data_IF_325990212958
#
_entry.id   IF_325990212958
#
_cell.length_a   1.000
_cell.length_b   1.000
_cell.length_c   1.000
_cell.angle_alpha   90.00
_cell.angle_beta   90.00
_cell.angle_gamma   90.00
#
_symmetry.space_group_name_H-M   'P 1'
#
loop_
_entity.id
_entity.type
_entity.pdbx_description
1 polymer ?
#
# COMPACT_ATOMS: atom_id res chain seq x y z
N UNK A 1 10.56 4.97 -9.26
CA UNK A 1 11.82 4.36 -8.07
C UNK A 1 11.37 5.35 -7.17
N UNK A 2 11.84 4.60 -5.73
CA UNK A 2 11.42 5.04 -4.99
C UNK A 2 12.75 4.98 -3.84
N UNK A 3 12.80 5.97 -2.45
CA UNK A 3 13.69 5.76 -1.24
C UNK A 3 13.31 5.97 -0.22
N UNK A 4 14.10 5.70 0.97
CA UNK A 4 13.36 5.95 2.16
C UNK A 4 14.28 7.18 2.69
N UNK A 5 13.95 7.22 3.71
CA UNK A 5 14.59 8.37 4.43
C UNK A 5 14.57 8.29 6.21
N UNK A 6 15.32 8.27 7.03
CA UNK A 6 14.80 8.55 8.61
C UNK A 6 15.71 9.58 9.17
N UNK A 7 16.36 10.61 8.10
CA UNK A 7 16.90 12.07 8.55
C UNK A 7 17.45 13.11 7.53
N UNK A 8 17.56 14.09 7.50
CA UNK A 8 17.56 15.42 6.46
C UNK A 8 18.78 14.71 5.44
N UNK A 9 19.53 13.89 6.02
CA UNK A 9 21.12 13.88 5.02
C UNK A 9 20.64 12.30 4.55
N UNK A 10 19.91 11.58 5.21
CA UNK A 10 19.24 10.31 3.97
C UNK A 10 17.78 11.38 3.03
N UNK A 11 17.50 12.48 3.25
CA UNK A 11 16.70 13.05 2.38
C UNK A 11 17.69 13.27 1.28
N UNK A 12 18.54 13.79 1.26
CA UNK A 12 19.39 14.70 0.44
C UNK A 12 20.18 14.02 -0.95
N UNK A 13 20.26 12.31 -0.10
CA UNK A 13 20.67 11.10 -0.76
C UNK A 13 20.00 10.95 -1.32
N UNK A 14 18.61 10.59 -1.14
CA UNK A 14 17.54 10.22 -2.00
C UNK A 14 17.01 10.74 -2.95
N UNK A 15 17.59 12.09 -2.64
CA UNK A 15 16.95 13.11 -3.83
C UNK A 15 18.00 12.91 -5.32
N UNK A 16 19.17 13.02 -4.55
CA UNK A 16 20.60 12.51 -5.43
C UNK A 16 20.27 11.70 -6.82
N UNK A 17 19.70 10.69 -5.67
CA UNK A 17 19.34 8.83 -6.11
C UNK A 17 18.21 8.89 -7.28
N UNK A 18 17.48 9.81 -7.40
CA UNK A 18 16.11 9.99 -7.37
C UNK A 18 16.67 10.83 -9.26
N UNK A 19 17.53 12.09 -8.92
CA UNK A 19 17.77 12.95 -9.84
C UNK A 19 16.96 13.73 -10.59
N UNK A 20 16.86 14.06 -11.22
CA UNK A 20 16.32 15.65 -11.92
C UNK A 20 14.72 15.24 -12.21
N UNK A 21 13.76 15.11 -11.53
CA UNK A 21 12.82 14.91 -11.83
C UNK A 21 11.60 16.32 -11.17
N UNK A 22 10.18 16.47 -12.25
CA UNK A 22 9.55 17.94 -11.68
C UNK A 22 8.71 17.73 -10.65
N UNK A 23 8.38 16.31 -10.13
CA UNK A 23 7.43 15.97 -8.90
C UNK A 23 8.08 15.17 -8.17
N UNK A 24 7.76 15.30 -7.28
CA UNK A 24 7.77 14.30 -6.41
C UNK A 24 6.80 14.14 -5.10
N UNK A 25 6.83 12.61 -4.54
CA UNK A 25 5.75 12.43 -3.52
C UNK A 25 6.20 12.03 -2.63
N UNK A 26 6.09 12.31 -1.06
CA UNK A 26 6.44 11.66 0.13
C UNK A 26 5.44 11.21 0.92
N UNK A 27 5.57 10.17 1.36
CA UNK A 27 4.91 9.39 2.02
C UNK A 27 5.36 9.25 3.58
N UNK A 28 4.84 9.60 4.69
CA UNK A 28 4.85 8.91 5.99
C UNK A 28 4.79 7.50 5.94
N UNK A 29 5.46 6.88 6.54
CA UNK A 29 5.53 5.37 6.75
C UNK A 29 5.54 4.88 8.40
N UNK A 30 3.98 4.70 8.37
CA UNK A 30 3.39 4.31 10.13
C UNK A 30 2.59 3.43 9.21
N UNK A 31 2.33 2.40 10.70
CA UNK A 31 1.40 1.07 10.12
C UNK A 31 0.19 1.48 10.67
N UNK A 32 -0.14 2.39 9.73
CA UNK A 32 -1.61 3.22 9.66
C UNK A 32 -2.00 3.79 8.50
N UNK A 33 -3.45 3.56 7.98
CA UNK A 33 -4.13 4.18 6.98
C UNK A 33 -4.38 5.43 6.76
N UNK A 34 -5.36 5.83 6.01
CA UNK A 34 -5.77 7.54 6.00
C UNK A 34 -4.52 8.35 5.95
N UNK A 35 -3.31 8.49 6.20
CA UNK A 35 -2.09 9.05 5.60
C UNK A 35 -2.44 10.42 5.13
N UNK A 36 -2.84 10.18 4.26
CA UNK A 36 -3.12 11.46 3.20
C UNK A 36 -3.87 12.82 3.55
N UNK A 37 -4.70 12.03 4.69
CA UNK A 37 -5.84 13.03 5.36
C UNK A 37 -5.14 13.28 6.51
N UNK A 38 -4.73 12.75 7.54
CA UNK A 38 -4.40 12.83 8.34
C UNK A 38 -3.68 14.24 8.76
N UNK A 39 -3.19 14.78 10.29
CA UNK A 39 -2.78 16.18 10.70
C UNK A 39 -1.63 15.34 11.49
N UNK A 40 0.10 15.96 11.90
CA UNK A 40 0.56 16.27 12.84
C UNK A 40 0.70 17.11 13.50
N UNK A 41 0.62 16.30 14.84
CA UNK A 41 0.47 17.30 16.21
C UNK A 41 1.00 19.02 16.35
N UNK A 42 1.70 19.61 15.47
CA UNK A 42 2.20 20.03 14.82
C UNK A 42 1.14 21.18 14.05
N UNK A 43 0.71 20.87 13.58
CA UNK A 43 -0.43 21.33 12.43
C UNK A 43 -0.23 20.88 11.01
N UNK A 44 0.60 20.77 11.18
CA UNK A 44 1.03 20.23 9.48
C UNK A 44 0.13 18.96 8.84
N UNK A 45 -0.74 19.47 7.79
CA UNK A 45 -1.15 18.19 7.71
C UNK A 45 -1.06 17.56 6.00
N UNK A 46 -1.70 16.48 6.30
CA UNK A 46 -1.26 15.35 5.24
C UNK A 46 0.20 14.64 5.49
N UNK A 47 0.15 13.43 5.43
CA UNK A 47 0.96 12.25 5.39
C UNK A 47 1.89 12.29 4.33
N UNK A 48 1.06 12.18 3.36
CA UNK A 48 1.59 12.12 1.77
C UNK A 48 1.38 13.61 1.22
N UNK A 49 2.33 14.04 0.48
CA UNK A 49 2.85 15.29 0.24
C UNK A 49 3.34 15.09 -1.25
N UNK A 50 2.45 15.57 -2.01
CA UNK A 50 3.57 15.98 -3.99
C UNK A 50 3.78 17.41 -3.55
N UNK A 51 5.09 17.38 -4.20
CA UNK A 51 5.63 18.94 -4.00
C UNK A 51 6.48 18.75 -5.60
N UNK A 52 6.77 20.01 -5.92
CA UNK A 52 7.41 20.37 -7.35
C UNK A 52 9.31 20.37 -7.59
N UNK A 53 9.56 20.47 -6.10
CA UNK A 53 11.35 20.67 -5.98
C UNK A 53 11.76 20.36 -4.88
N UNK A 54 12.99 20.09 -4.87
CA UNK A 54 13.89 19.44 -3.82
C UNK A 54 13.92 20.65 -2.95
N UNK A 55 13.79 22.15 -2.66
CA UNK A 55 13.57 22.51 -1.73
C UNK A 55 12.13 22.45 -1.00
N UNK A 56 11.12 22.47 -1.50
CA UNK A 56 10.24 21.58 -1.32
C UNK A 56 9.94 20.57 -0.48
N UNK A 57 10.46 19.45 -1.14
CA UNK A 57 10.94 18.16 -0.52
C UNK A 57 11.77 18.29 1.45
N UNK A 58 12.77 19.44 1.01
CA UNK A 58 13.44 19.23 2.29
C UNK A 58 12.78 19.74 3.61
N UNK A 59 11.78 20.91 3.06
CA UNK A 59 10.55 21.70 3.83
C UNK A 59 9.64 20.69 4.51
N UNK A 60 9.08 20.02 3.73
CA UNK A 60 8.35 19.13 4.05
C UNK A 60 8.48 17.72 4.66
N UNK A 61 9.86 17.36 4.57
CA UNK A 61 10.55 16.20 5.25
C UNK A 61 10.87 16.66 6.60
N UNK A 62 10.94 17.60 7.03
CA UNK A 62 11.06 18.34 8.42
C UNK A 62 10.15 18.89 9.28
N UNK A 63 8.44 18.86 8.55
CA UNK A 63 7.61 19.24 8.96
C UNK A 63 6.92 17.58 9.42
N UNK A 64 7.43 16.29 8.48
CA UNK A 64 7.06 15.22 8.98
C UNK A 64 7.76 13.97 9.62
N UNK A 65 9.48 14.30 9.32
CA UNK A 65 10.27 13.56 10.14
C UNK A 65 10.32 14.00 11.67
N UNK A 66 9.92 12.84 12.60
CA UNK A 66 9.83 12.65 14.36
C UNK A 66 9.01 13.28 15.13
N UNK A 67 7.70 14.04 13.69
CA UNK A 67 6.46 14.35 14.75
C UNK A 67 5.52 13.11 14.71
N UNK A 68 4.40 13.50 15.18
CA UNK A 68 3.21 12.36 15.17
C UNK A 68 2.18 12.60 14.36
N UNK A 69 2.08 11.69 13.13
CA UNK A 69 0.93 12.07 12.23
C UNK A 69 -0.30 11.05 12.60
N UNK A 70 -1.18 12.40 12.88
CA UNK A 70 -2.80 11.50 13.65
C UNK A 70 -3.67 10.97 12.51
N UNK A 71 -4.64 10.17 12.37
CA UNK A 71 -5.18 9.33 11.46
C UNK A 71 -6.58 9.18 12.41
N UNK A 72 -7.52 8.71 11.10
CA UNK A 72 -8.31 7.50 12.23
C UNK A 72 -8.32 6.76 12.41
N UNK A 73 -6.85 5.94 11.87
CA UNK A 73 -6.36 4.99 12.67
C UNK A 73 -5.93 4.61 13.97
N UNK A 74 -4.80 6.08 13.71
CA UNK A 74 -3.79 6.04 15.12
C UNK A 74 -4.35 6.40 16.23
N UNK A 75 -5.57 6.93 16.28
CA UNK A 75 -6.44 7.39 17.41
C UNK A 75 -5.43 8.93 17.54
N UNK A 76 -5.87 9.70 18.91
CA UNK A 76 -5.55 11.12 19.03
C UNK A 76 -4.11 11.03 19.39
N UNK A 77 -3.68 10.59 19.91
CA UNK A 77 -1.70 10.33 20.35
C UNK A 77 -1.15 10.51 18.88
N UNK A 78 -1.54 9.83 18.07
CA UNK A 78 -1.07 9.49 16.95
C UNK A 78 0.15 8.63 16.39
N UNK A 79 0.91 8.48 15.59
CA UNK A 79 2.22 7.56 15.06
C UNK A 79 3.53 8.60 15.14
N UNK A 80 4.15 8.49 15.66
CA UNK A 80 5.93 9.33 14.90
C UNK A 80 6.20 8.86 14.11
N UNK A 81 6.59 9.61 12.82
CA UNK A 81 7.06 9.00 11.70
C UNK A 81 8.45 9.26 11.79
N UNK A 82 9.44 8.14 11.84
CA UNK A 82 10.60 7.72 11.71
C UNK A 82 10.98 7.72 10.16
N UNK A 83 10.60 7.36 8.98
CA UNK A 83 10.83 6.88 7.94
C UNK A 83 9.86 7.68 7.29
N UNK A 84 10.33 8.33 6.08
CA UNK A 84 9.60 8.67 4.64
C UNK A 84 9.95 8.08 3.78
N UNK A 85 8.95 7.96 2.48
CA UNK A 85 9.34 7.31 1.26
C UNK A 85 9.23 8.22 0.26
N UNK A 86 10.10 8.46 -0.27
CA UNK A 86 10.36 9.75 -1.35
C UNK A 86 10.58 8.96 -2.74
N UNK A 87 9.31 9.06 -3.94
CA UNK A 87 9.68 8.70 -5.05
C UNK A 87 8.92 10.09 -5.93
N UNK A 88 9.31 9.59 -7.21
CA UNK A 88 8.51 10.56 -8.17
C UNK A 88 7.23 10.40 -8.56
N UNK A 89 6.19 11.43 -8.46
CA UNK A 89 5.08 11.50 -8.98
C UNK A 89 4.79 10.92 -9.90
N UNK A 90 3.78 9.77 -10.29
CA UNK A 90 2.93 9.50 -11.65
C UNK A 90 1.48 10.39 -11.72
N UNK A 91 1.56 10.80 -12.61
CA UNK A 91 0.18 11.34 -13.61
C UNK A 91 -1.12 9.77 -13.29
N UNK A 92 -2.14 10.48 -12.95
CA UNK A 92 -3.11 9.22 -12.64
C UNK A 92 -4.10 9.24 -13.41
N UNK A 93 -4.03 8.40 -14.46
CA UNK A 93 -5.68 8.34 -15.40
C UNK A 93 -6.70 8.07 -14.46
N UNK A 94 -6.60 6.80 -14.16
CA UNK A 94 -7.54 6.21 -13.14
C UNK A 94 -7.23 5.32 -11.60
N UNK A 95 -7.51 5.82 -10.83
CA UNK A 95 -7.45 4.70 -9.40
C UNK A 95 -8.69 3.55 -8.87
N UNK A 96 -7.71 2.76 -9.14
CA UNK A 96 -8.80 0.89 -9.01
C UNK A 96 -8.34 0.63 -7.23
N UNK A 97 -9.21 -0.23 -6.65
CA UNK A 97 -9.13 -0.87 -5.64
C UNK A 97 -8.85 -2.73 -5.85
N UNK A 98 -7.94 -3.10 -5.36
CA UNK A 98 -7.25 -4.52 -5.62
C UNK A 98 -7.11 -5.50 -4.55
N UNK A 99 -7.41 -6.17 -3.58
CA UNK A 99 -7.03 -7.10 -2.67
C UNK A 99 -7.41 -8.58 -2.92
N UNK A 100 -6.26 -9.26 -2.31
CA UNK A 100 -6.46 -10.55 -2.32
C UNK A 100 -6.49 -10.82 -0.83
N UNK A 101 -7.71 -11.80 -0.64
CA UNK A 101 -8.10 -12.18 1.05
C UNK A 101 -8.08 -13.75 1.25
N UNK A 102 -8.80 -14.23 2.35
CA UNK A 102 -8.99 -15.34 2.20
C UNK A 102 -10.23 -15.40 2.84
N UNK A 103 -11.45 -16.18 2.06
CA UNK A 103 -12.75 -15.96 2.61
C UNK A 103 -12.88 -17.31 3.53
N UNK A 104 -12.77 -17.40 4.58
CA UNK A 104 -12.95 -18.63 5.65
C UNK A 104 -14.68 -19.23 5.37
N UNK A 105 -15.34 -18.57 5.23
CA UNK A 105 -16.53 -19.35 4.72
C UNK A 105 -16.84 -20.06 3.64
N UNK A 106 -15.92 -19.75 2.49
CA UNK A 106 -15.84 -21.16 1.12
C UNK A 106 -14.94 -21.16 1.53
N UNK A 107 -13.94 -20.98 1.96
CA UNK A 107 -12.31 -21.95 2.20
C UNK A 107 -11.47 -21.73 1.45
N UNK A 108 -12.01 -20.68 0.24
CA UNK A 108 -11.36 -20.18 -0.92
C UNK A 108 -10.44 -18.69 -0.49
N UNK A 109 -9.55 -18.40 -1.46
CA UNK A 109 -8.68 -17.50 -2.12
C UNK A 109 -9.99 -16.46 -2.53
N UNK A 110 -10.12 -15.30 -2.41
CA UNK A 110 -11.07 -14.47 -3.25
C UNK A 110 -10.21 -13.14 -3.24
N UNK A 111 -10.39 -12.99 -4.75
CA UNK A 111 -10.05 -11.23 -5.04
C UNK A 111 -10.96 -9.97 -5.70
N UNK A 112 -10.53 -9.48 -4.71
CA UNK A 112 -11.59 -8.08 -4.88
C UNK A 112 -11.36 -7.01 -5.45
N UNK A 113 -11.95 -6.48 -6.36
CA UNK A 113 -11.75 -5.11 -7.19
C UNK A 113 -12.73 -4.38 -7.20
N UNK A 114 -12.26 -2.86 -7.31
CA UNK A 114 -13.45 -1.52 -7.54
C UNK A 114 -12.79 -0.79 -8.61
N UNK A 115 -13.82 -0.38 -9.79
CA UNK A 115 -13.12 0.82 -10.09
C UNK A 115 -13.03 2.35 -9.12
N UNK A 116 -13.51 2.01 -8.09
CA UNK A 116 -13.63 3.23 -6.69
C UNK A 116 -12.17 2.66 -5.93
N UNK A 117 -10.94 3.78 -6.61
CA UNK A 117 -9.63 3.32 -5.97
C UNK A 117 -9.16 4.49 -4.78
N UNK A 118 -8.59 4.61 -3.92
CA UNK A 118 -7.94 5.42 -3.86
C UNK A 118 -8.91 6.00 -2.19
N UNK A 119 -10.37 4.94 -1.99
CA UNK A 119 -10.54 5.28 -0.68
C UNK A 119 -11.34 4.15 0.17
N UNK A 120 -12.00 4.35 0.98
CA UNK A 120 -12.26 3.16 1.99
C UNK A 120 -13.27 2.36 1.30
N UNK A 121 -12.89 1.09 0.94
CA UNK A 121 -13.32 0.25 0.48
C UNK A 121 -14.50 -0.64 1.25
N UNK A 122 -14.80 -0.29 2.65
CA UNK A 122 -16.15 -0.39 3.45
C UNK A 122 -17.21 0.55 3.07
N UNK A 123 -16.48 1.64 2.81
CA UNK A 123 -17.88 2.39 2.27
C UNK A 123 -18.02 2.50 1.00
N UNK A 124 -17.39 2.14 0.26
CA UNK A 124 -17.96 1.46 -1.35
C UNK A 124 -18.69 0.94 -1.23
N UNK A 125 -18.31 -0.58 -0.45
CA UNK A 125 -19.45 -1.94 -0.44
C UNK A 125 -20.09 -1.49 0.54
N UNK A 126 -21.23 -0.35 1.12
CA UNK A 126 -21.75 0.12 1.91
C UNK A 126 -22.79 1.03 0.78
N UNK A 127 -22.17 1.90 -0.16
CA UNK A 127 -23.21 2.60 -0.47
C UNK A 127 -23.15 2.31 -1.97
N UNK A 128 -22.43 1.53 -2.40
CA UNK A 128 -22.15 1.46 -3.78
C UNK A 128 -21.66 -0.59 -4.19
N UNK A 129 -22.64 -1.27 -3.64
CA UNK A 129 -22.09 -3.12 -3.64
C UNK A 129 -22.13 -3.30 -5.01
N UNK A 130 -22.53 -3.05 -6.01
CA UNK A 130 -22.55 -3.78 -7.37
C UNK A 130 -20.90 -2.73 -7.91
N UNK A 131 -20.77 -2.11 -7.41
CA UNK A 131 -19.25 -2.00 -8.13
C UNK A 131 -17.95 -2.63 -7.16
N UNK A 132 -18.47 -3.81 -6.67
CA UNK A 132 -17.25 -4.48 -5.92
C UNK A 132 -16.89 -5.76 -6.72
N UNK A 133 -16.41 -6.06 -7.20
CA UNK A 133 -15.96 -7.11 -8.21
C UNK A 133 -15.40 -8.52 -7.24
N UNK A 134 -15.75 -9.65 -7.20
CA UNK A 134 -15.30 -10.45 -6.13
C UNK A 134 -15.27 -12.10 -7.49
N UNK A 135 -14.17 -12.43 -6.96
CA UNK A 135 -13.37 -13.44 -7.84
C UNK A 135 -12.99 -14.49 -7.58
N UNK A 136 -14.02 -15.32 -6.63
CA UNK A 136 -13.15 -17.29 -5.73
C UNK A 136 -11.98 -17.49 -6.73
N UNK A 137 -11.32 -18.02 -6.22
CA UNK A 137 -9.84 -18.79 -6.51
C UNK A 137 -9.83 -20.10 -6.27
N UNK A 138 -10.18 -20.79 -6.69
CA UNK A 138 -10.39 -22.76 -5.78
C UNK A 138 -9.36 -22.79 -5.31
N UNK A 139 -8.32 -23.40 -4.35
CA UNK A 139 -7.48 -23.77 -3.93
C UNK A 139 -6.61 -24.90 -4.43
N UNK A 140 -7.70 -25.68 -4.97
CA UNK A 140 -7.20 -27.25 -6.07
C UNK A 140 -6.52 -26.69 -7.52
N UNK A 141 -6.86 -25.71 -7.93
CA UNK A 141 -7.03 -25.11 -9.33
C UNK A 141 -6.00 -23.88 -9.26
N UNK A 142 -5.40 -22.95 -8.33
CA UNK A 142 -4.87 -21.59 -7.44
C UNK A 142 -5.49 -20.38 -9.16
N UNK A 143 -4.86 -19.51 -9.33
CA UNK A 143 -5.04 -18.35 -10.20
C UNK A 143 -5.40 -19.14 -11.40
N UNK A 144 -6.00 -18.67 -12.31
CA UNK A 144 -5.98 -19.23 -13.75
C UNK A 144 -6.48 -17.93 -14.89
N UNK A 145 -5.89 -17.70 -15.96
CA UNK A 145 -6.20 -17.00 -17.21
C UNK A 145 -7.22 -16.15 -16.62
N UNK A 146 -8.34 -17.20 -16.85
CA UNK A 146 -9.40 -16.30 -17.00
C UNK A 146 -9.77 -15.56 -15.72
N UNK A 147 -9.73 -15.56 -14.51
CA UNK A 147 -9.82 -14.94 -13.95
C UNK A 147 -9.36 -13.37 -14.06
N UNK A 148 -7.70 -13.53 -13.79
CA UNK A 148 -7.17 -12.30 -14.60
C UNK A 148 -8.01 -11.10 -15.57
N UNK A 149 -8.32 -12.36 -16.72
CA UNK A 149 -9.12 -11.76 -17.42
C UNK A 149 -10.39 -11.08 -17.27
N UNK A 150 -11.43 -11.94 -16.35
CA UNK A 150 -12.34 -11.51 -15.88
C UNK A 150 -12.50 -9.69 -15.29
N UNK A 151 -11.44 -9.82 -14.35
CA UNK A 151 -11.21 -8.92 -13.46
C UNK A 151 -10.79 -7.31 -14.57
N UNK A 152 -9.66 -8.12 -15.41
CA UNK A 152 -9.39 -6.63 -16.23
C UNK A 152 -10.64 -6.01 -16.50
N UNK A 153 -11.16 -7.09 -17.30
CA UNK A 153 -12.37 -6.48 -18.12
C UNK A 153 -13.67 -5.63 -17.42
N UNK A 154 -14.08 -6.05 -16.24
CA UNK A 154 -14.51 -5.54 -15.13
C UNK A 154 -13.98 -4.31 -14.78
N UNK A 155 -12.80 -4.42 -14.52
CA UNK A 155 -12.35 -3.11 -14.32
C UNK A 155 -12.04 -1.97 -15.40
N UNK A 156 -12.70 -2.28 -16.56
CA UNK A 156 -12.61 -1.69 -17.68
C UNK A 156 -11.02 -1.36 -18.56
N UNK A 157 -9.93 -2.73 -17.85
CA UNK A 157 -8.66 -2.17 -18.53
C UNK A 157 -8.99 -3.03 -20.24
N UNK A 158 -8.32 -2.13 -20.51
CA UNK A 158 -7.77 -2.32 -22.16
C UNK A 158 -6.46 -2.50 -22.89
N UNK A 159 -6.12 -3.64 -24.27
CA UNK A 159 -4.75 -3.53 -24.57
C UNK A 159 -4.33 -4.15 -24.08
N UNK A 160 -2.63 -3.24 -23.65
CA UNK A 160 -1.51 -3.55 -23.00
C UNK A 160 -2.09 -4.08 -21.47
N UNK A 161 -3.15 -2.88 -21.10
CA UNK A 161 -3.30 -3.44 -19.58
C UNK A 161 -3.57 -4.28 -19.11
N UNK A 162 -4.73 -4.80 -19.79
CA UNK A 162 -4.90 -6.39 -19.44
C UNK A 162 -3.57 -7.39 -19.27
N UNK A 163 -2.75 -7.07 -19.91
CA UNK A 163 -1.32 -7.98 -19.97
C UNK A 163 -0.61 -7.86 -18.17
N UNK A 164 -0.59 -6.18 -18.42
CA UNK A 164 0.21 -5.64 -17.03
C UNK A 164 -0.25 -6.36 -16.00
N UNK A 165 -2.45 -5.88 -15.72
CA UNK A 165 -2.85 -6.21 -14.76
C UNK A 165 -2.84 -7.84 -14.79
N UNK A 166 -3.12 -8.52 -14.96
CA UNK A 166 -3.12 -10.36 -15.32
C UNK A 166 -0.90 -10.78 -14.70
N UNK A 167 -0.21 -9.98 -14.77
CA UNK A 167 1.20 -10.20 -14.23
C UNK A 167 1.03 -9.72 -13.21
N UNK A 168 0.74 -8.31 -12.74
CA UNK A 168 0.38 -8.52 -11.18
C UNK A 168 -0.26 -9.00 -10.21
N UNK A 169 -1.58 -9.79 -11.31
CA UNK A 169 -2.14 -10.31 -10.07
C UNK A 169 -1.73 -11.74 -9.88
N UNK A 170 -0.96 -12.44 -11.09
CA UNK A 170 0.19 -13.35 -11.15
C UNK A 170 1.01 -13.42 -9.69
N UNK A 171 1.64 -12.33 -9.69
CA UNK A 171 2.56 -11.76 -8.60
C UNK A 171 2.68 -11.80 -7.32
N UNK A 172 0.74 -10.93 -7.17
CA UNK A 172 0.03 -10.90 -6.16
C UNK A 172 -0.42 -12.17 -5.51
N UNK A 173 -0.75 -12.76 -5.70
CA UNK A 173 -1.73 -14.62 -5.79
C UNK A 173 -0.32 -15.65 -5.58
N UNK A 174 1.11 -15.39 -6.24
CA UNK A 174 2.16 -15.80 -5.59
C UNK A 174 2.49 -15.44 -4.38
N UNK A 175 2.68 -13.79 -4.07
CA UNK A 175 3.14 -13.52 -3.08
C UNK A 175 2.47 -14.40 -1.43
N UNK A 176 0.84 -13.83 -1.72
CA UNK A 176 -0.03 -14.45 -0.97
C UNK A 176 -0.03 -15.76 -0.42
N UNK A 177 0.17 -16.55 -1.22
CA UNK A 177 0.40 -17.79 -0.84
C UNK A 177 2.17 -18.39 -0.63
N UNK A 178 3.23 -18.36 -1.29
CA UNK A 178 4.30 -18.11 -0.73
C UNK A 178 4.46 -17.91 0.70
N UNK A 179 3.90 -16.70 0.79
CA UNK A 179 4.55 -15.73 2.41
C UNK A 179 3.32 -16.08 2.50
N UNK A 180 2.09 -16.87 3.21
CA UNK A 180 1.34 -16.92 3.44
C UNK A 180 0.48 -15.86 4.72
N UNK A 181 0.39 -14.58 3.05
CA UNK A 181 -0.57 -13.66 3.62
C UNK A 181 -1.84 -13.79 4.09
N UNK A 182 -2.86 -12.72 4.73
CA UNK A 182 -3.83 -13.01 5.14
C UNK A 182 -4.25 -12.34 4.23
N UNK A 183 -3.84 -10.96 4.09
CA UNK A 183 -4.41 -9.88 2.95
C UNK A 183 -3.30 -9.33 2.01
N UNK A 184 -3.55 -8.73 1.07
CA UNK A 184 -2.49 -8.48 -0.12
C UNK A 184 -3.48 -7.36 -0.53
N UNK A 185 -3.37 -6.03 -0.51
CA UNK A 185 -4.23 -4.84 -0.59
C UNK A 185 -3.33 -3.76 -1.65
N UNK A 186 -3.55 -3.22 -2.64
CA UNK A 186 -3.07 -2.81 -3.71
C UNK A 186 -4.49 -1.30 -3.70
N UNK A 187 -3.95 -0.14 -2.46
CA UNK A 187 -4.91 0.98 -2.87
C UNK A 187 -4.38 2.14 -3.04
N UNK A 188 -4.26 2.80 -4.05
CA UNK A 188 -4.86 2.15 -5.31
C UNK A 188 -3.66 1.73 -6.26
N UNK A 189 -4.49 0.94 -6.99
CA UNK A 189 -3.86 0.44 -7.95
C UNK A 189 -4.17 1.71 -9.22
N UNK A 190 -3.02 1.96 -10.04
CA UNK A 190 -3.46 3.11 -11.13
C UNK A 190 -3.36 2.44 -12.51
N UNK A 191 -3.55 3.66 -13.26
CA UNK A 191 -3.54 3.86 -14.88
C UNK A 191 -3.17 4.88 -14.96
N UNK A 192 -1.96 5.15 -15.87
CA UNK A 192 -1.22 6.10 -16.02
C UNK A 192 -1.58 6.51 -17.57
N UNK A 193 -1.44 8.03 -18.09
CA UNK A 193 -1.76 8.54 -19.46
C UNK A 193 -1.39 8.02 -20.42
N UNK A 194 -0.06 7.33 -20.72
CA UNK A 194 0.80 6.35 -20.73
C UNK A 194 0.03 4.89 -21.07
N UNK A 195 -0.53 4.48 -20.47
CA UNK A 195 -0.89 3.26 -20.47
C UNK A 195 -0.37 1.62 -19.56
N UNK A 196 0.33 2.30 -18.56
CA UNK A 196 0.94 1.50 -17.87
C UNK A 196 -0.28 1.13 -16.47
N UNK A 197 0.02 0.08 -15.69
CA UNK A 197 -1.14 -0.17 -14.69
C UNK A 197 0.36 0.08 -13.44
N UNK A 198 0.01 0.19 -12.42
CA UNK A 198 0.91 0.69 -11.62
C UNK A 198 0.37 0.40 -10.21
N UNK A 199 0.65 -0.54 -8.93
CA UNK A 199 0.67 -0.71 -7.45
C UNK A 199 1.33 0.33 -7.50
N UNK A 200 0.46 2.13 -6.49
CA UNK A 200 0.77 2.90 -5.92
C UNK A 200 0.96 2.74 -4.89
N UNK A 201 0.38 2.52 -4.04
CA UNK A 201 0.51 1.68 -2.16
C UNK A 201 0.16 0.28 -2.23
N UNK A 202 0.64 -0.52 -1.52
CA UNK A 202 0.47 -1.30 -1.22
C UNK A 202 0.24 -2.13 0.69
N UNK A 203 -0.74 -2.63 1.17
CA UNK A 203 -0.51 -3.14 2.21
C UNK A 203 -0.76 -4.48 2.36
N UNK A 204 0.07 -5.54 3.17
CA UNK A 204 0.39 -7.34 3.12
C UNK A 204 0.42 -7.25 4.77
N UNK A 205 -0.35 -8.51 5.09
CA UNK A 205 -0.25 -8.61 6.37
C UNK A 205 0.01 -10.56 6.71
N UNK A 206 0.77 -10.63 7.25
CA UNK A 206 1.22 -12.33 7.00
C UNK A 206 0.36 -12.78 8.23
N UNK A 207 0.51 -14.29 8.14
CA UNK A 207 -0.31 -14.95 9.22
C UNK A 207 0.78 -14.54 10.29
N UNK A 208 0.54 -14.44 11.33
CA UNK A 208 1.66 -14.69 12.74
C UNK A 208 1.68 -15.72 13.06
N UNK A 209 0.62 -17.14 12.69
CA UNK A 209 1.15 -18.43 13.24
C UNK A 209 2.44 -19.08 12.23
N UNK A 210 2.58 -18.54 10.83
CA UNK A 210 3.40 -18.98 9.79
C UNK A 210 4.51 -18.38 10.07
N UNK A 211 4.66 -16.83 10.51
CA UNK A 211 6.00 -16.22 10.18
C UNK A 211 7.46 -16.79 10.56
N UNK A 212 7.53 -18.13 11.60
CA UNK A 212 8.49 -18.55 11.89
C UNK A 212 9.35 -19.46 10.48
N UNK A 213 7.96 -19.35 9.57
CA UNK A 213 8.71 -20.17 8.31
C UNK A 213 9.09 -19.32 7.26
N UNK A 214 9.19 -17.94 7.41
CA UNK A 214 9.55 -16.61 6.61
C UNK A 214 10.30 -15.88 7.49
N UNK A 215 12.03 -16.03 7.98
CA UNK A 215 12.49 -15.02 8.67
C UNK A 215 12.74 -14.24 8.37
N UNK A 216 13.05 -13.76 6.72
CA UNK A 216 12.88 -12.50 5.77
C UNK A 216 11.88 -11.30 6.00
N UNK A 217 11.06 -12.00 6.38
CA UNK A 217 9.45 -11.16 6.82
C UNK A 217 9.39 -11.04 8.34
N UNK A 218 10.44 -11.57 9.40
CA UNK A 218 10.51 -11.18 10.59
C UNK A 218 11.64 -10.10 10.59
N UNK A 219 12.88 -9.88 9.27
CA UNK A 219 13.65 -9.17 9.40
C UNK A 219 13.34 -7.74 9.22
N UNK A 220 11.70 -7.17 8.47
CA UNK A 220 11.13 -6.60 8.42
C UNK A 220 10.60 -5.54 9.31
N UNK A 221 9.79 -6.58 10.46
CA UNK A 221 9.38 -5.92 12.00
C UNK A 221 9.91 -4.86 12.23
N UNK A 222 9.41 -3.72 12.46
CA UNK A 222 9.93 -2.22 12.88
C UNK A 222 9.03 -2.64 14.34
N UNK A 223 9.82 -2.86 15.39
CA UNK A 223 8.92 -2.97 17.17
C UNK A 223 8.93 -1.65 17.32
N UNK A 224 8.99 -0.25 17.00
CA UNK A 224 8.47 0.78 17.32
C UNK A 224 6.89 1.21 16.61
N UNK A 225 6.54 -0.09 15.79
CA UNK A 225 5.20 0.38 15.17
C UNK A 225 4.63 -0.61 15.86
N UNK A 226 5.14 -1.39 16.56
CA UNK A 226 4.32 -2.55 17.52
C UNK A 226 3.73 -1.55 18.57
N UNK A 227 2.53 -2.66 19.25
CA UNK A 227 2.48 -2.37 20.49
C UNK A 227 3.51 -3.04 21.49
N UNK A 228 3.57 -2.22 22.70
CA UNK A 228 5.13 -2.53 23.62
C UNK A 228 4.10 -3.57 24.51
N UNK A 229 3.57 -3.89 24.30
CA UNK A 229 3.00 -5.49 25.44
C UNK A 229 2.92 -6.62 24.54
N UNK A 230 2.98 -6.27 23.36
CA UNK A 230 2.76 -7.51 22.47
C UNK A 230 4.67 -7.44 22.35
N UNK A 231 5.09 -5.98 21.93
CA UNK A 231 6.64 -6.95 21.61
C UNK A 231 7.33 -7.38 22.81
N UNK A 232 6.80 -6.91 24.36
CA UNK A 232 7.22 -7.33 25.25
C UNK A 232 6.96 -8.81 25.75
N UNK A 233 5.56 -9.21 25.33
CA UNK A 233 5.23 -11.25 25.20
C UNK A 233 5.78 -11.71 24.42
N UNK A 234 6.80 -11.20 23.07
CA UNK A 234 7.25 -12.11 22.10
C UNK A 234 8.28 -12.16 22.84
N UNK A 235 9.43 -11.83 23.89
CA UNK A 235 10.16 -12.33 24.71
C UNK A 235 10.38 -13.17 25.44
N UNK A 236 9.21 -14.00 25.92
CA UNK A 236 8.72 -15.12 26.51
C UNK A 236 8.75 -16.61 25.41
N UNK A 237 8.15 -16.59 24.18
CA UNK A 237 8.06 -17.09 23.03
C UNK A 237 9.04 -17.85 22.30
#
# INVERSE_FOLDING_TARGET
KGYTAQSTEEVKSALTKLGDINKFVLKAQIHAGGRGKGSFCTGYKGGVKVVNNHAEVLKASQNMLGNNLITAQTGPSGRKVQTLYITEACDISHEYYLAIVLDRETAQSVIIASTEGGMDIEAVAEETPDKIIRVPVSPATGLRPHHCRRISFELGLEGTQIKQCANLLSGLYKLFWEKNAMLVEINPLITTPDGAVIALDAKVSFDANATFMHPEIMELRDLNEEDEKEVEASKYN
#
